data_IF_784518163852
#
_entry.id   IF_784518163852
#
_cell.length_a   1.000
_cell.length_b   1.000
_cell.length_c   1.000
_cell.angle_alpha   90.00
_cell.angle_beta   90.00
_cell.angle_gamma   90.00
#
_symmetry.space_group_name_H-M   'P 1'
#
loop_
_entity.id
_entity.type
_entity.pdbx_description
1 polymer ?
#
# COMPACT_ATOMS: atom_id res chain seq x y z
N UNK A 1 -4.37 -4.13 -10.37
CA UNK A 1 -4.17 -2.87 -8.53
C UNK A 1 -2.56 -3.49 -8.31
N UNK A 2 -2.04 -2.26 -7.58
CA UNK A 2 -0.44 -2.25 -6.90
C UNK A 2 -0.35 -3.26 -5.95
N UNK A 3 -1.44 -3.80 -5.29
CA UNK A 3 -1.11 -4.91 -4.30
C UNK A 3 -1.58 -6.00 -5.10
N UNK A 4 -2.25 -6.44 -6.45
CA UNK A 4 -2.12 -7.86 -7.32
C UNK A 4 -0.82 -7.97 -8.00
N UNK A 5 0.06 -6.34 -8.37
CA UNK A 5 1.11 -6.73 -8.82
C UNK A 5 2.26 -6.71 -8.07
N UNK A 6 2.15 -6.74 -6.90
CA UNK A 6 3.34 -6.97 -5.56
C UNK A 6 2.62 -8.00 -4.45
N UNK A 7 1.89 -9.12 -5.07
CA UNK A 7 1.25 -10.16 -4.14
C UNK A 7 2.57 -10.77 -2.93
N UNK A 8 3.59 -10.81 -3.59
CA UNK A 8 5.02 -11.41 -2.78
C UNK A 8 5.66 -10.46 -1.53
N UNK A 9 4.99 -9.25 -2.23
CA UNK A 9 4.89 -7.66 -0.61
C UNK A 9 3.91 -7.68 0.15
N UNK A 10 2.35 -8.76 -0.28
CA UNK A 10 1.13 -8.15 0.62
C UNK A 10 1.76 -9.37 1.66
N UNK A 11 2.18 -10.86 0.58
CA UNK A 11 2.52 -11.23 1.95
C UNK A 11 3.56 -11.44 2.97
N UNK A 12 4.79 -10.89 2.62
CA UNK A 12 5.19 -10.67 3.48
C UNK A 12 4.96 -9.57 4.44
N UNK A 13 4.17 -8.37 3.86
CA UNK A 13 3.47 -7.68 4.85
C UNK A 13 2.74 -8.55 6.01
N UNK A 14 2.08 -9.33 5.67
CA UNK A 14 0.88 -10.05 6.60
C UNK A 14 2.00 -11.29 7.19
N UNK A 15 3.55 -11.27 7.20
CA UNK A 15 4.06 -11.87 7.85
C UNK A 15 4.91 -11.34 8.52
N UNK A 16 3.98 -9.76 8.96
CA UNK A 16 5.10 -9.02 10.15
C UNK A 16 6.04 -8.26 9.56
N UNK A 17 6.47 -7.64 8.14
CA UNK A 17 7.18 -6.78 7.45
C UNK A 17 6.50 -5.06 7.58
N UNK A 18 6.09 -4.68 8.39
CA UNK A 18 5.04 -3.65 8.55
C UNK A 18 5.70 -2.53 7.49
N UNK A 19 6.92 -2.86 7.81
CA UNK A 19 8.09 -1.46 6.71
C UNK A 19 6.90 -1.45 5.19
N UNK A 20 6.77 -2.65 4.66
CA UNK A 20 6.38 -2.67 3.58
C UNK A 20 4.67 -2.18 3.13
N UNK A 21 4.27 -1.23 4.33
CA UNK A 21 2.95 -0.79 4.71
C UNK A 21 3.50 0.36 3.36
N UNK A 22 4.29 1.39 3.76
CA UNK A 22 4.91 2.67 3.33
C UNK A 22 5.65 2.53 1.62
N UNK A 23 5.63 1.07 1.07
CA UNK A 23 6.35 1.16 -0.08
C UNK A 23 4.84 1.24 -0.91
N UNK A 24 3.55 0.31 -0.05
CA UNK A 24 2.33 0.26 -0.65
C UNK A 24 2.03 1.67 -1.02
N UNK A 25 1.58 2.47 0.09
CA UNK A 25 1.65 4.15 0.17
C UNK A 25 2.64 4.95 -0.92
N UNK A 26 3.75 4.96 -1.15
CA UNK A 26 4.28 5.16 -1.90
C UNK A 26 3.94 4.96 -3.53
N UNK A 27 3.46 3.86 -3.73
CA UNK A 27 3.53 3.37 -5.02
C UNK A 27 1.85 3.58 -5.49
N UNK A 28 1.14 3.54 -4.58
CA UNK A 28 -0.15 4.80 -4.89
C UNK A 28 -0.40 6.37 -4.95
N UNK A 29 0.66 6.88 -4.18
CA UNK A 29 0.98 8.18 -3.93
C UNK A 29 1.82 8.56 -5.75
N UNK A 30 2.41 7.56 -5.94
CA UNK A 30 3.11 7.75 -7.78
C UNK A 30 1.94 7.36 -9.00
N UNK A 31 1.05 6.61 -9.15
CA UNK A 31 0.09 6.27 -9.87
C UNK A 31 -1.07 7.05 -9.34
N UNK A 32 -1.44 8.07 -8.68
CA UNK A 32 -2.16 9.23 -8.34
C UNK A 32 -1.49 10.58 -8.77
N UNK A 33 0.23 10.34 -8.99
CA UNK A 33 1.00 11.55 -9.43
C UNK A 33 0.79 12.21 -8.36
N UNK A 34 0.20 12.35 -7.29
CA UNK A 34 0.62 13.05 -5.86
C UNK A 34 -0.92 13.60 -5.81
N UNK A 35 -1.44 13.49 -6.60
CA UNK A 35 -3.52 14.27 -6.45
C UNK A 35 -4.12 13.36 -5.50
N UNK A 36 -3.59 11.92 -4.99
CA UNK A 36 -4.53 11.90 -3.51
C UNK A 36 -4.40 11.96 -2.32
N UNK A 37 -5.01 12.49 -1.72
CA UNK A 37 -4.87 12.66 -0.09
C UNK A 37 -4.61 11.69 0.68
N UNK A 38 -3.15 11.83 1.11
CA UNK A 38 -2.41 10.74 1.89
C UNK A 38 -3.02 9.94 3.54
N UNK A 39 -3.87 10.97 4.13
CA UNK A 39 -4.77 9.92 5.18
C UNK A 39 -5.62 8.91 4.48
N UNK A 40 -6.44 9.14 3.21
CA UNK A 40 -7.43 7.88 2.88
C UNK A 40 -6.79 6.85 2.22
N UNK A 41 -5.52 7.20 1.41
CA UNK A 41 -4.57 6.38 0.73
C UNK A 41 -4.01 5.39 1.87
N UNK A 42 -4.00 5.94 3.50
CA UNK A 42 -3.60 5.53 4.75
C UNK A 42 -4.43 4.41 5.28
N UNK A 43 -5.46 4.93 4.74
CA UNK A 43 -7.12 4.34 5.30
C UNK A 43 -7.36 3.08 4.77
N UNK A 44 -7.83 3.51 3.66
CA UNK A 44 -7.96 2.73 2.40
C UNK A 44 -7.00 1.37 2.35
N UNK A 45 -5.02 1.80 2.16
CA UNK A 45 -4.58 0.27 1.95
C UNK A 45 -4.41 0.04 3.47
N UNK A 46 -4.66 0.26 4.82
CA UNK A 46 -5.11 -0.74 5.96
C UNK A 46 -6.25 -1.50 5.49
N UNK A 47 -7.27 -1.12 4.94
CA UNK A 47 -8.57 -2.01 4.96
C UNK A 47 -8.11 -2.92 4.21
N UNK A 48 -7.47 -2.85 3.36
CA UNK A 48 -7.11 -4.07 2.26
C UNK A 48 -6.14 -5.17 2.35
N UNK A 49 -5.44 -4.31 3.07
CA UNK A 49 -4.10 -5.34 4.05
C UNK A 49 -4.32 -6.04 5.30
N UNK A 50 -5.32 -5.62 5.95
CA UNK A 50 -6.10 -6.33 6.73
C UNK A 50 -6.27 -7.77 6.13
#
# INVERSE_FOLDING_TARGET
SILANNQDKVEQYKAGKDKLFGFFVGQTMKASKGSANPQKVNELLRDRLS
#
